data_IF_212710492963
#
_entry.id   IF_212710492963
#
_cell.length_a   1.000
_cell.length_b   1.000
_cell.length_c   1.000
_cell.angle_alpha   90.00
_cell.angle_beta   90.00
_cell.angle_gamma   90.00
#
_symmetry.space_group_name_H-M   'P 1'
#
loop_
_entity.id
_entity.type
_entity.pdbx_description
1 polymer ?
#
# COMPACT_ATOMS: atom_id res chain seq x y z
N UNK A 1 -7.21 -7.30 14.24
CA UNK A 1 -5.78 -7.35 14.33
C UNK A 1 -5.38 -6.41 12.71
N UNK A 2 -4.57 -5.22 13.01
CA UNK A 2 -4.20 -4.91 11.79
C UNK A 2 -2.75 -4.92 11.11
N UNK A 3 -2.60 -4.49 10.14
CA UNK A 3 -1.26 -4.60 9.32
C UNK A 3 -0.98 -3.34 8.89
N UNK A 4 0.13 -2.65 9.11
CA UNK A 4 0.13 -1.31 8.76
C UNK A 4 1.75 -1.29 7.78
N UNK A 5 1.35 -0.63 6.29
CA UNK A 5 2.18 -0.53 5.38
C UNK A 5 2.79 0.64 4.78
N UNK A 6 3.77 1.11 4.54
CA UNK A 6 4.25 2.36 3.82
C UNK A 6 4.27 2.24 2.33
N UNK A 7 3.87 2.81 1.48
CA UNK A 7 4.32 3.27 0.27
C UNK A 7 5.39 3.79 -0.18
N UNK A 8 6.52 4.00 -0.53
CA UNK A 8 7.67 5.16 -1.22
C UNK A 8 8.00 4.91 -2.75
N UNK A 9 8.51 5.67 -3.44
CA UNK A 9 9.18 5.96 -4.41
C UNK A 9 10.99 5.73 -4.21
N UNK A 10 11.42 4.86 -3.89
CA UNK A 10 12.74 4.76 -3.39
C UNK A 10 13.44 5.20 -4.64
N UNK A 11 14.70 6.09 -4.73
CA UNK A 11 15.29 6.12 -5.50
C UNK A 11 16.17 5.03 -6.11
N UNK A 12 16.68 4.17 -4.83
CA UNK A 12 17.13 2.71 -5.33
C UNK A 12 15.73 1.94 -5.62
N UNK A 13 15.38 1.47 -6.26
CA UNK A 13 14.44 0.40 -6.66
C UNK A 13 14.32 -1.09 -5.63
N UNK A 14 16.00 -1.39 -5.29
CA UNK A 14 17.01 -2.60 -4.81
C UNK A 14 16.52 -2.18 -3.27
N UNK A 15 16.18 -1.42 -2.99
CA UNK A 15 16.06 -1.41 -1.48
C UNK A 15 14.87 -2.86 -0.89
N UNK A 16 14.96 -3.54 0.45
CA UNK A 16 14.62 -4.95 0.41
C UNK A 16 14.11 -4.12 1.87
N UNK A 17 14.52 -3.33 2.57
CA UNK A 17 14.72 -2.55 4.17
C UNK A 17 14.27 -1.12 4.38
N UNK A 18 13.20 -0.67 4.57
CA UNK A 18 12.72 0.51 4.54
C UNK A 18 13.38 1.65 5.61
N UNK A 19 14.36 1.29 6.26
CA UNK A 19 15.21 1.81 7.19
C UNK A 19 16.58 2.10 6.22
N UNK A 20 16.75 1.56 5.16
CA UNK A 20 17.42 1.77 4.09
C UNK A 20 17.27 2.56 3.25
N UNK A 21 16.11 3.68 3.22
CA UNK A 21 15.60 4.27 1.89
C UNK A 21 16.43 5.91 2.45
N UNK A 22 17.34 5.97 1.52
CA UNK A 22 17.97 7.53 1.77
C UNK A 22 16.97 8.71 1.20
N UNK A 23 16.41 8.64 0.08
CA UNK A 23 15.46 9.40 -0.73
C UNK A 23 14.56 8.86 -1.57
N UNK A 24 13.27 9.67 -1.27
CA UNK A 24 12.51 9.21 -1.85
C UNK A 24 12.02 10.54 -3.43
N UNK A 25 11.63 9.73 -4.54
CA UNK A 25 10.41 10.78 -5.79
C UNK A 25 9.52 10.86 -4.97
N UNK A 26 8.62 11.25 -5.29
CA UNK A 26 7.02 11.74 -5.56
C UNK A 26 6.31 10.99 -6.19
N UNK A 27 5.57 9.99 -5.50
CA UNK A 27 4.65 9.04 -6.20
C UNK A 27 3.69 9.76 -7.89
N UNK A 28 2.91 11.12 -7.63
CA UNK A 28 2.68 11.73 -8.11
C UNK A 28 1.43 12.47 -7.80
N UNK A 29 0.27 13.09 -8.49
CA UNK A 29 -0.43 14.03 -8.31
C UNK A 29 -1.40 12.99 -7.16
N UNK A 30 -1.97 13.91 -6.31
CA UNK A 30 -2.90 13.34 -5.12
C UNK A 30 -3.83 12.81 -6.01
N UNK A 31 -4.56 13.17 -6.99
CA UNK A 31 -6.19 12.65 -8.35
C UNK A 31 -5.39 11.01 -8.53
N UNK A 32 -4.35 11.23 -9.42
CA UNK A 32 -3.41 9.89 -10.15
C UNK A 32 -3.42 8.91 -9.05
N UNK A 33 -2.40 8.93 -8.00
CA UNK A 33 -2.47 8.27 -6.74
C UNK A 33 -3.52 7.59 -6.15
N UNK A 34 -4.38 8.22 -6.17
CA UNK A 34 -5.81 7.97 -5.13
C UNK A 34 -6.36 6.88 -6.64
N UNK A 35 -6.55 7.35 -7.40
CA UNK A 35 -6.93 6.73 -8.68
C UNK A 35 -6.50 4.96 -9.11
N UNK A 36 -4.91 4.69 -8.77
CA UNK A 36 -4.99 3.90 -9.14
C UNK A 36 -4.79 2.74 -7.64
N UNK A 37 -4.97 3.74 -6.54
CA UNK A 37 -5.31 3.00 -5.60
C UNK A 37 -6.64 2.46 -5.20
N UNK A 38 -7.62 2.81 -5.65
CA UNK A 38 -9.01 2.97 -5.89
C UNK A 38 -9.65 1.65 -6.81
N UNK A 39 -8.98 1.40 -7.88
CA UNK A 39 -8.64 0.78 -8.96
C UNK A 39 -8.14 -0.53 -8.08
N UNK A 40 -7.99 -0.73 -7.46
CA UNK A 40 -7.21 -2.11 -6.89
C UNK A 40 -7.76 -2.59 -5.67
N UNK A 41 -8.17 -1.07 -4.80
CA UNK A 41 -8.95 -1.46 -3.12
C UNK A 41 -10.39 -0.17 -3.49
N UNK A 42 -11.22 -0.57 -4.15
CA UNK A 42 -12.29 0.52 -4.71
C UNK A 42 -13.24 0.73 -3.60
N UNK A 43 -12.65 2.31 -2.94
CA UNK A 43 -13.53 3.12 -1.78
C UNK A 43 -12.58 2.64 -0.56
N UNK A 44 -11.06 2.54 -0.66
CA UNK A 44 -9.88 2.74 0.22
C UNK A 44 -9.87 4.43 0.35
N UNK A 45 -10.15 5.44 -0.21
CA UNK A 45 -10.46 6.75 0.45
C UNK A 45 -11.95 6.91 0.92
N UNK A 46 -11.55 7.72 2.10
CA UNK A 46 -12.90 8.21 2.74
C UNK A 46 -13.45 6.88 3.00
N UNK A 47 -13.21 6.29 3.96
CA UNK A 47 -13.57 4.94 4.52
C UNK A 47 -13.69 3.59 4.50
N UNK A 48 -12.17 2.90 4.33
CA UNK A 48 -12.01 1.17 4.01
C UNK A 48 -12.72 0.99 2.96
N UNK A 49 -12.18 0.67 2.19
CA UNK A 49 -12.11 -0.78 1.55
C UNK A 49 -12.62 -2.15 1.47
N UNK A 50 -13.92 -2.13 1.96
CA UNK A 50 -14.11 -3.70 2.51
C UNK A 50 -14.40 -4.60 1.44
N UNK A 51 -13.28 -6.04 1.62
CA UNK A 51 -13.72 -7.55 1.34
C UNK A 51 -14.69 -8.01 2.04
N UNK A 52 -15.69 -8.12 1.82
CA UNK A 52 -16.89 -8.90 3.15
C UNK A 52 -16.35 -9.03 4.06
N UNK A 53 -16.40 -10.37 4.74
CA UNK A 53 -15.97 -10.67 6.20
C UNK A 53 -14.20 -11.38 5.86
N UNK A 54 -13.46 -10.55 5.00
CA UNK A 54 -12.01 -11.12 5.04
C UNK A 54 -10.97 -10.38 5.21
N UNK A 55 -10.91 -9.15 4.57
CA UNK A 55 -10.51 -7.66 5.29
C UNK A 55 -11.24 -6.42 4.82
N UNK A 56 -10.16 -5.63 5.49
CA UNK A 56 -10.81 -4.23 5.20
C UNK A 56 -9.40 -2.93 4.82
N UNK A 57 -9.42 -2.41 3.55
CA UNK A 57 -8.31 -1.60 3.61
C UNK A 57 -8.86 0.16 3.12
N UNK A 58 -7.58 0.86 4.62
CA UNK A 58 -7.60 2.22 4.56
C UNK A 58 -6.21 3.10 3.50
N UNK A 59 -6.13 4.20 3.46
CA UNK A 59 -5.43 4.46 2.41
C UNK A 59 -5.39 6.49 3.04
N UNK A 60 -4.29 6.46 3.24
CA UNK A 60 -3.80 8.28 3.65
C UNK A 60 -3.04 8.50 2.82
N UNK A 61 -3.04 9.53 2.05
CA UNK A 61 -1.53 10.19 0.79
C UNK A 61 -1.04 11.12 1.99
N UNK A 62 0.27 11.20 1.94
CA UNK A 62 0.72 12.68 2.41
C UNK A 62 1.83 13.08 1.19
N UNK A 63 2.00 14.51 1.51
CA UNK A 63 2.65 15.45 0.09
C UNK A 63 1.66 15.83 -0.38
N UNK A 64 2.52 17.33 -1.08
CA UNK A 64 1.98 17.81 -2.61
C UNK A 64 2.71 18.23 -3.52
N UNK A 65 3.68 17.36 -4.53
CA UNK A 65 3.18 15.80 -4.70
C UNK A 65 3.07 15.18 -3.71
N UNK A 66 2.29 13.62 -4.07
CA UNK A 66 2.63 13.06 -3.05
C UNK A 66 3.91 12.16 -2.66
N UNK A 67 4.25 12.05 -1.33
CA UNK A 67 6.11 11.77 -1.06
C UNK A 67 5.60 10.18 -0.85
N UNK A 68 4.31 9.91 0.13
CA UNK A 68 4.56 8.63 0.83
C UNK A 68 2.57 8.42 0.42
N UNK A 69 2.33 6.96 0.67
CA UNK A 69 1.01 6.33 1.28
C UNK A 69 1.25 5.70 2.06
N UNK A 70 -0.18 5.47 2.80
CA UNK A 70 -0.18 4.98 4.09
C UNK A 70 -1.18 3.82 4.29
N UNK A 71 -0.95 2.23 4.35
CA UNK A 71 -2.53 1.43 4.19
C UNK A 71 -2.25 0.81 5.41
N UNK A 72 -3.72 0.86 5.42
CA UNK A 72 -3.60 0.09 7.08
C UNK A 72 -5.15 -0.93 6.88
N UNK A 73 -4.64 -2.46 6.80
CA UNK A 73 -4.82 -3.45 6.55
C UNK A 73 -5.71 -4.09 7.45
N UNK A 74 -7.16 -4.20 7.84
CA UNK A 74 -7.89 -4.70 9.06
C UNK A 74 -7.99 -6.33 8.48
N UNK A 75 -7.93 -6.82 9.10
CA UNK A 75 -7.92 -8.72 9.19
C UNK A 75 -9.69 -8.79 9.46
N UNK A 76 -10.39 -9.48 8.56
CA UNK A 76 -11.34 -9.74 9.06
C UNK A 76 -12.39 -11.01 9.46
N UNK A 77 -13.02 -11.02 10.08
CA UNK A 77 -13.40 -12.73 10.84
C UNK A 77 -12.76 -14.15 9.56
N UNK A 78 -12.91 -13.83 8.50
CA UNK A 78 -13.33 -15.30 7.74
C UNK A 78 -11.22 -14.84 7.62
N UNK A 79 -10.34 -13.81 7.34
CA UNK A 79 -8.98 -14.04 6.96
C UNK A 79 -8.27 -15.71 7.11
N UNK A 80 -7.83 -15.76 5.96
CA UNK A 80 -7.10 -16.86 5.45
C UNK A 80 -6.12 -16.86 4.69
N UNK A 81 -5.24 -17.88 4.13
CA UNK A 81 -4.58 -17.75 3.27
C UNK A 81 -4.64 -17.18 1.81
N UNK A 82 -5.75 -17.33 1.55
CA UNK A 82 -6.64 -17.43 0.25
C UNK A 82 -7.25 -15.50 0.03
N UNK A 83 -7.36 -15.20 1.29
CA UNK A 83 -7.26 -13.56 1.55
C UNK A 83 -6.33 -12.71 1.61
N UNK A 84 -4.99 -13.63 2.02
CA UNK A 84 -3.77 -13.14 2.33
C UNK A 84 -3.41 -12.60 0.54
N UNK A 85 -3.43 -13.99 -0.14
CA UNK A 85 -2.68 -14.03 -1.55
C UNK A 85 -3.41 -13.15 -2.18
N UNK A 86 -4.67 -12.78 -2.18
CA UNK A 86 -5.98 -11.63 -2.54
C UNK A 86 -5.16 -10.52 -2.53
N UNK A 87 -4.84 -9.94 -1.32
CA UNK A 87 -4.59 -8.73 -0.93
C UNK A 87 -3.32 -8.43 -1.41
N UNK A 88 -2.02 -9.41 -1.43
CA UNK A 88 -0.73 -9.97 -2.05
C UNK A 88 -1.16 -8.70 -3.58
N UNK A 89 -1.83 -9.90 -4.31
CA UNK A 89 -1.86 -9.61 -5.93
C UNK A 89 -2.43 -8.07 -6.24
N UNK A 90 -3.60 -7.58 -5.34
CA UNK A 90 -3.96 -6.00 -5.55
C UNK A 90 -3.27 -4.96 -5.12
N UNK A 91 -2.19 -4.91 -4.00
CA UNK A 91 -1.35 -4.61 -3.63
C UNK A 91 0.01 -4.35 -4.90
N UNK A 92 0.52 -5.53 -5.14
CA UNK A 92 1.33 -5.24 -5.97
C UNK A 92 0.88 -4.76 -7.33
N UNK A 93 -0.31 -4.82 -7.94
CA UNK A 93 -0.67 -4.27 -8.34
C UNK A 93 -1.45 -3.04 -8.73
N UNK A 94 -1.51 -2.12 -7.77
CA UNK A 94 -1.43 -0.81 -7.14
C UNK A 94 0.46 -0.10 -7.27
N UNK A 95 1.10 -1.28 -6.69
CA UNK A 95 2.35 -0.80 -6.69
C UNK A 95 3.42 -0.51 -8.05
N UNK A 96 2.98 -1.86 -8.88
CA UNK A 96 3.27 -1.76 -10.16
C UNK A 96 3.05 -0.37 -11.24
N UNK A 97 2.06 0.21 -10.84
CA UNK A 97 1.31 0.84 -11.38
C UNK A 97 1.96 2.12 -11.56
N UNK A 98 2.04 2.43 -10.15
CA UNK A 98 2.62 3.75 -10.20
C UNK A 98 4.12 3.59 -9.67
N UNK A 99 4.87 2.59 -10.18
CA UNK A 99 6.52 2.16 -10.00
C UNK A 99 7.24 2.67 -8.58
N UNK A 100 6.37 1.75 -7.83
CA UNK A 100 6.50 2.59 -6.51
C UNK A 100 6.42 1.20 -5.32
N UNK A 101 7.49 1.08 -4.30
CA UNK A 101 7.56 -0.35 -3.12
C UNK A 101 6.67 -0.16 -2.19
N UNK A 102 6.17 -1.10 -1.44
CA UNK A 102 5.68 -1.54 -0.53
C UNK A 102 6.49 -2.26 0.81
N UNK A 103 6.79 -1.38 2.00
CA UNK A 103 7.48 -1.99 3.38
C UNK A 103 6.13 -2.31 4.50
N UNK A 104 6.66 -3.04 4.67
CA UNK A 104 5.97 -3.21 6.50
C UNK A 104 6.43 -2.71 7.25
N UNK A 105 5.48 -1.79 7.88
CA UNK A 105 6.13 -1.19 9.06
C UNK A 105 6.58 -1.89 10.36
N UNK A 106 6.03 -3.30 10.59
CA UNK A 106 6.26 -3.84 11.57
C UNK A 106 7.59 -4.17 12.06
N UNK A 107 8.16 -4.40 10.93
CA UNK A 107 9.72 -4.99 10.85
C UNK A 107 10.69 -4.31 9.27
N UNK A 108 10.18 -3.38 8.69
CA UNK A 108 10.99 -2.61 7.58
C UNK A 108 10.88 -3.39 6.53
N UNK A 109 10.37 -4.65 6.32
CA UNK A 109 10.32 -5.19 4.85
C UNK A 109 10.23 -4.97 4.12
N UNK A 110 9.95 -5.24 3.17
CA UNK A 110 9.95 -5.41 1.62
C UNK A 110 8.73 -6.04 1.52
N UNK A 111 7.12 -5.66 0.72
CA UNK A 111 6.26 -6.50 0.82
C UNK A 111 5.82 -6.78 -0.72
N UNK A 112 5.82 -5.77 -1.05
CA UNK A 112 5.34 -5.52 -2.70
C UNK A 112 6.54 -4.61 -3.52
N UNK A 113 6.58 -4.69 -4.80
CA UNK A 113 7.45 -4.10 -5.15
C UNK A 113 6.25 -2.88 -6.66
#
# INVERSE_FOLDING_TARGET
>A
MSFDIIILKPTDPAVDDISAVEDVIPLGATDIVSKVFNHSFPGCTEGAFISGNDFSVELMLSGEPVESAHLTLQFGKSWADKSERNFQVLLAEACRALGVVAFAVSDNSRIAP
#
